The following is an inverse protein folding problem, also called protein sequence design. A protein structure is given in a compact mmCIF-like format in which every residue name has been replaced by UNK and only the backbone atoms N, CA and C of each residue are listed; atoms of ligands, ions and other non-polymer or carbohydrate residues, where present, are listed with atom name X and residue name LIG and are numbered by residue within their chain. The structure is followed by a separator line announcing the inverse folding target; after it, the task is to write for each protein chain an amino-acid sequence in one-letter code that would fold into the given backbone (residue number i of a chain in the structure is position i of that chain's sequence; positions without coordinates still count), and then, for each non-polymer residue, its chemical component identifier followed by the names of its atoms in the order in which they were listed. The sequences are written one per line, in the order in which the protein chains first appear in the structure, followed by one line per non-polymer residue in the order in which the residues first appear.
data_IF_807155664763
#
_entry.id   IF_807155664763
#
_cell.length_a   1.000
_cell.length_b   1.000
_cell.length_c   1.000
_cell.angle_alpha   90.00
_cell.angle_beta   90.00
_cell.angle_gamma   90.00
#
_symmetry.space_group_name_H-M   'P 1'
#
loop_
_entity.id
_entity.type
_entity.pdbx_description
1 polymer ?
#
# COMPACT_ATOMS: atom_id res chain seq x y z
N UNK A 1 -0.52 9.84 -36.62
CA UNK A 1 -1.03 10.08 -35.21
C UNK A 1 -1.38 8.67 -34.65
N UNK A 2 -1.40 8.16 -33.88
CA UNK A 2 -2.82 7.23 -33.04
C UNK A 2 -3.06 5.81 -33.87
N UNK A 3 -2.51 4.76 -33.59
CA UNK A 3 -3.17 3.54 -33.68
C UNK A 3 -3.07 3.10 -31.84
N UNK A 4 -4.00 2.75 -31.78
CA UNK A 4 -4.39 1.89 -30.24
C UNK A 4 -4.15 0.81 -30.29
N UNK A 5 -2.91 0.51 -29.65
CA UNK A 5 -2.39 -0.84 -29.45
C UNK A 5 -3.19 -2.14 -28.49
N UNK A 6 -3.29 -2.72 -29.02
CA UNK A 6 -4.26 -4.03 -28.56
C UNK A 6 -3.75 -5.50 -27.74
N UNK A 7 -3.13 -5.52 -26.73
CA UNK A 7 -2.85 -6.84 -26.05
C UNK A 7 -3.31 -8.10 -26.23
N UNK A 8 -3.20 -8.99 -27.07
CA UNK A 8 -3.87 -10.52 -27.43
C UNK A 8 -3.45 -11.43 -26.05
N UNK A 9 -4.94 -11.60 -25.62
CA UNK A 9 -5.27 -12.60 -24.26
C UNK A 9 -5.29 -13.91 -24.80
N UNK A 10 -4.97 -15.21 -24.53
CA UNK A 10 -5.17 -16.65 -24.54
C UNK A 10 -5.35 -16.78 -23.36
N UNK A 11 -6.49 -17.40 -22.49
CA UNK A 11 -6.80 -17.75 -21.01
C UNK A 11 -7.02 -19.27 -21.11
N UNK A 12 -6.55 -20.12 -20.40
CA UNK A 12 -7.23 -21.31 -20.06
C UNK A 12 -7.74 -21.36 -18.77
N UNK A 13 -8.55 -21.80 -17.81
CA UNK A 13 -9.09 -21.40 -16.72
C UNK A 13 -7.62 -21.62 -15.35
N UNK A 14 -6.97 -22.42 -16.13
CA UNK A 14 -5.78 -22.44 -14.63
C UNK A 14 -4.26 -21.54 -14.84
N UNK A 15 -4.52 -21.03 -15.67
CA UNK A 15 -3.32 -20.18 -16.19
C UNK A 15 -3.54 -18.84 -17.22
N UNK A 16 -3.05 -17.85 -17.01
CA UNK A 16 -3.19 -16.85 -17.81
C UNK A 16 -2.17 -16.27 -18.11
N UNK A 17 -1.63 -16.42 -19.64
CA UNK A 17 -0.42 -16.00 -20.31
C UNK A 17 -0.59 -14.93 -20.71
N UNK A 18 -0.06 -14.22 -20.39
CA UNK A 18 0.03 -12.25 -21.02
C UNK A 18 0.94 -12.13 -21.99
N UNK A 19 1.15 -12.38 -23.33
CA UNK A 19 2.24 -12.10 -24.63
C UNK A 19 2.53 -10.80 -24.48
N UNK A 20 3.24 -10.07 -24.09
CA UNK A 20 3.68 -8.78 -24.48
C UNK A 20 4.57 -8.56 -25.46
N UNK A 21 3.44 -7.98 -26.49
CA UNK A 21 3.80 -7.85 -28.19
C UNK A 21 5.06 -6.63 -28.10
N UNK A 22 6.56 -7.22 -27.56
CA UNK A 22 7.87 -6.71 -28.18
C UNK A 22 8.83 -6.92 -27.81
N UNK A 23 8.86 -8.21 -26.18
CA UNK A 23 10.04 -9.32 -26.18
C UNK A 23 9.40 -10.99 -25.98
N UNK A 24 9.77 -11.82 -26.52
CA UNK A 24 9.55 -13.05 -26.26
C UNK A 24 8.65 -13.62 -24.96
N UNK A 25 8.90 -12.54 -23.79
CA UNK A 25 8.47 -12.93 -22.44
C UNK A 25 7.00 -12.96 -22.14
N UNK A 26 6.98 -14.10 -22.38
CA UNK A 26 5.45 -15.19 -22.12
C UNK A 26 5.66 -15.03 -20.39
N UNK A 27 4.66 -13.64 -19.83
CA UNK A 27 4.65 -13.75 -18.49
C UNK A 27 3.30 -14.74 -18.25
N UNK A 28 3.68 -15.67 -17.90
CA UNK A 28 2.35 -16.84 -17.36
C UNK A 28 2.14 -16.18 -15.35
N UNK A 29 0.78 -15.89 -15.31
CA UNK A 29 0.37 -15.42 -14.09
C UNK A 29 -0.16 -17.23 -13.72
N UNK A 30 -0.18 -17.29 -12.51
CA UNK A 30 -0.29 -18.94 -11.69
C UNK A 30 -0.53 -18.58 -10.33
N UNK A 31 -1.80 -19.34 -9.89
CA UNK A 31 -2.33 -19.24 -8.37
C UNK A 31 -2.68 -18.00 -8.05
N UNK A 32 -1.78 -17.52 -6.85
CA UNK A 32 -2.57 -16.50 -6.37
C UNK A 32 -1.93 -15.19 -6.86
N UNK A 33 -0.81 -15.11 -7.94
CA UNK A 33 -0.63 -13.44 -8.74
C UNK A 33 -2.26 -13.64 -9.76
N UNK A 34 -2.81 -14.78 -10.48
CA UNK A 34 -3.54 -15.05 -11.20
C UNK A 34 -4.77 -14.48 -10.48
N UNK A 35 -5.15 -14.84 -9.64
CA UNK A 35 -6.29 -14.53 -8.49
C UNK A 35 -6.57 -12.99 -8.47
N UNK A 36 -4.97 -12.59 -7.82
CA UNK A 36 -5.06 -11.45 -7.21
C UNK A 36 -5.65 -10.24 -8.83
N UNK A 37 -4.42 -9.92 -9.87
CA UNK A 37 -4.86 -9.87 -11.15
C UNK A 37 -6.28 -9.44 -11.53
N UNK A 38 -7.08 -10.81 -11.59
CA UNK A 38 -8.60 -10.75 -11.61
C UNK A 38 -9.21 -10.32 -10.53
N UNK A 39 -9.29 -10.63 -9.62
CA UNK A 39 -10.16 -9.48 -8.32
C UNK A 39 -9.54 -8.30 -8.64
N UNK A 40 -8.44 -7.82 -8.96
CA UNK A 40 -7.78 -6.13 -9.02
C UNK A 40 -8.86 -5.57 -10.65
N UNK A 41 -8.46 -6.29 -11.55
CA UNK A 41 -9.56 -5.80 -12.88
C UNK A 41 -10.81 -5.70 -12.62
N UNK A 42 -11.77 -6.87 -12.30
CA UNK A 42 -13.27 -7.04 -11.80
C UNK A 42 -13.53 -5.65 -11.15
N UNK A 43 -12.66 -5.27 -9.99
CA UNK A 43 -12.88 -3.26 -9.21
C UNK A 43 -12.20 -2.24 -9.90
N UNK A 44 -11.00 -2.72 -10.76
CA UNK A 44 -10.33 -1.45 -11.18
C UNK A 44 -9.52 -1.33 -12.32
N UNK A 45 -9.55 -1.53 -13.64
CA UNK A 45 -8.85 -1.81 -14.86
C UNK A 45 -6.77 -1.05 -14.09
N UNK A 46 -6.83 0.40 -13.87
CA UNK A 46 -5.79 1.03 -13.35
C UNK A 46 -4.54 0.15 -12.15
N UNK A 47 -5.94 -0.35 -11.08
CA UNK A 47 -5.25 -1.36 -10.29
C UNK A 47 -4.45 -2.27 -11.02
N UNK A 48 -5.11 -3.32 -11.69
CA UNK A 48 -4.23 -4.11 -12.35
C UNK A 48 -3.84 -4.05 -13.48
N UNK A 49 -3.17 -3.09 -13.71
CA UNK A 49 -2.20 -2.63 -14.13
C UNK A 49 -1.41 -2.30 -13.72
N UNK A 50 -1.06 -1.55 -12.48
CA UNK A 50 -0.22 -1.64 -11.70
C UNK A 50 0.41 -2.52 -11.15
N UNK A 51 -0.66 -3.80 -11.17
CA UNK A 51 0.05 -4.70 -10.15
C UNK A 51 0.70 -5.58 -11.19
N UNK A 52 -0.03 -5.73 -12.55
CA UNK A 52 0.82 -6.33 -13.65
C UNK A 52 1.72 -5.87 -13.86
N UNK A 53 2.29 -4.44 -13.99
CA UNK A 53 3.89 -3.81 -14.45
C UNK A 53 4.52 -4.04 -13.13
N UNK A 54 4.27 -3.89 -11.74
CA UNK A 54 4.94 -4.22 -10.95
C UNK A 54 5.54 -5.96 -11.24
N UNK A 55 5.10 -7.15 -11.89
CA UNK A 55 5.42 -8.48 -11.76
C UNK A 55 6.14 -8.11 -13.05
N UNK A 56 5.95 -7.24 -13.98
CA UNK A 56 6.54 -7.50 -14.92
C UNK A 56 7.68 -7.15 -14.86
N UNK A 57 8.29 -5.57 -14.02
CA UNK A 57 9.77 -4.95 -13.41
C UNK A 57 9.94 -6.39 -12.67
N UNK A 58 9.48 -6.95 -11.75
CA UNK A 58 10.33 -7.82 -11.02
C UNK A 58 10.94 -8.96 -11.94
N UNK A 59 10.40 -9.53 -12.98
CA UNK A 59 10.91 -10.16 -13.84
C UNK A 59 11.70 -9.74 -14.79
N UNK A 60 12.27 -8.73 -14.67
CA UNK A 60 13.66 -7.64 -15.58
C UNK A 60 14.38 -8.18 -14.97
N UNK A 61 14.65 -9.56 -14.63
CA UNK A 61 16.30 -9.79 -13.72
C UNK A 61 17.36 -9.07 -14.67
N UNK A 62 17.99 -8.74 -15.99
CA UNK A 62 18.78 -7.56 -16.72
C UNK A 62 18.72 -6.91 -16.41
N UNK A 63 17.64 -5.91 -16.00
CA UNK A 63 17.50 -4.26 -15.57
C UNK A 63 18.08 -4.08 -14.01
N UNK A 64 18.81 -3.67 -13.56
CA UNK A 64 19.55 -3.77 -11.75
C UNK A 64 18.88 -2.84 -11.13
N UNK A 65 17.79 -1.93 -11.46
CA UNK A 65 16.81 -1.37 -10.83
C UNK A 65 15.50 -2.43 -10.90
N UNK A 66 15.06 -3.59 -11.16
CA UNK A 66 13.89 -4.37 -11.27
C UNK A 66 13.71 -4.21 -10.39
N UNK A 67 13.59 -4.41 -9.02
CA UNK A 67 13.26 -4.49 -7.38
C UNK A 67 13.11 -3.23 -7.09
N UNK A 68 13.57 -1.86 -7.55
CA UNK A 68 13.26 -0.64 -6.78
C UNK A 68 12.23 -0.53 -7.73
N UNK A 69 11.88 -0.60 -9.06
CA UNK A 69 10.77 -0.54 -9.71
C UNK A 69 9.35 -1.41 -9.63
N UNK A 70 9.88 -2.40 -9.28
CA UNK A 70 8.55 -3.39 -8.50
C UNK A 70 8.55 -3.08 -7.43
N UNK A 71 9.13 -2.49 -6.03
CA UNK A 71 9.06 -2.02 -5.29
C UNK A 71 8.21 -0.76 -5.34
N UNK A 72 8.42 0.21 -6.13
CA UNK A 72 7.30 1.80 -6.12
C UNK A 72 6.08 1.03 -7.21
N UNK A 73 6.03 0.03 -7.52
CA UNK A 73 4.80 -0.58 -8.77
C UNK A 73 3.84 -0.64 -7.14
N UNK A 74 4.55 -1.92 -6.27
CA UNK A 74 3.88 -2.30 -5.22
C UNK A 74 3.25 -1.19 -4.01
N UNK A 75 4.53 -0.22 -3.94
CA UNK A 75 3.65 0.88 -3.02
C UNK A 75 2.44 1.89 -3.78
N UNK A 76 2.68 1.68 -4.68
CA UNK A 76 1.76 2.74 -5.74
C UNK A 76 0.53 1.78 -5.94
N UNK A 77 0.41 0.73 -6.41
CA UNK A 77 -1.04 -0.23 -5.65
C UNK A 77 -1.80 0.05 -4.26
N UNK A 78 -0.52 -0.14 -3.39
CA UNK A 78 -0.82 0.14 -2.01
C UNK A 78 -1.74 1.60 -1.44
N UNK A 79 -1.22 2.46 -2.05
CA UNK A 79 -1.37 3.84 -2.56
C UNK A 79 -3.01 4.31 -3.15
N UNK A 80 -2.83 3.28 -4.39
CA UNK A 80 -4.22 3.91 -4.86
C UNK A 80 -5.67 3.06 -5.02
N UNK A 81 -5.61 1.79 -3.93
CA UNK A 81 -6.24 1.13 -3.76
C UNK A 81 -7.27 1.45 -2.71
N UNK A 82 -7.15 2.92 -1.48
CA UNK A 82 -8.14 2.69 -1.01
C UNK A 82 -8.95 3.71 -1.80
N UNK A 83 -8.62 4.56 -2.95
CA UNK A 83 -9.50 6.20 -3.72
C UNK A 83 -10.29 5.50 -4.98
N UNK A 84 -9.85 3.73 -4.91
CA UNK A 84 -10.60 3.02 -6.15
C UNK A 84 -11.44 2.27 -5.36
N UNK A 85 -11.36 1.87 -4.11
CA UNK A 85 -12.28 0.99 -3.64
C UNK A 85 -13.99 2.43 -3.19
N UNK A 86 -14.28 3.27 -3.47
CA UNK A 86 -15.42 4.04 -2.73
C UNK A 86 -14.57 4.60 -1.45
N UNK A 87 -13.64 4.83 -0.93
CA UNK A 87 -13.04 5.35 0.27
C UNK A 87 -12.94 6.58 -0.04
N UNK A 88 -13.70 8.11 0.24
CA UNK A 88 -13.54 9.14 0.41
C UNK A 88 -11.88 9.79 0.79
N UNK A 89 -10.91 9.47 0.25
CA UNK A 89 -9.81 9.83 0.15
C UNK A 89 -9.60 11.43 -0.29
N UNK A 90 -9.19 11.97 0.45
CA UNK A 90 -9.19 13.90 -0.19
C UNK A 90 -8.00 13.77 -0.44
N UNK A 91 -7.95 14.46 -1.94
CA UNK A 91 -7.14 14.45 -3.17
C UNK A 91 -6.20 14.90 -2.79
N UNK A 92 -5.06 14.64 -3.33
CA UNK A 92 -3.50 14.75 -3.43
C UNK A 92 -3.28 16.45 -4.03
N UNK A 93 -3.10 17.24 -3.05
CA UNK A 93 -2.88 18.59 -3.65
C UNK A 93 -2.20 19.01 -2.33
N UNK A 94 -0.75 20.03 -2.53
CA UNK A 94 -0.32 21.03 -1.29
C UNK A 94 -0.99 20.59 0.06
N UNK A 95 -0.94 19.50 0.38
CA UNK A 95 -1.77 18.82 1.77
C UNK A 95 -1.20 19.87 2.85
N UNK A 96 -2.27 20.40 3.61
CA UNK A 96 -2.03 21.26 5.11
C UNK A 96 -0.88 20.21 5.67
N UNK A 97 -1.30 18.90 5.64
CA UNK A 97 -0.10 18.36 6.09
C UNK A 97 1.08 18.43 5.94
N UNK A 98 1.46 18.74 4.63
CA UNK A 98 3.30 18.41 4.02
C UNK A 98 3.83 19.70 4.64
N UNK A 99 3.07 21.39 4.75
CA UNK A 99 3.03 22.40 5.04
C UNK A 99 3.17 21.78 6.71
N UNK A 100 2.52 21.41 7.40
CA UNK A 100 2.86 20.91 9.08
C UNK A 100 3.86 20.16 8.97
N UNK A 101 4.22 19.49 8.41
CA UNK A 101 5.36 18.13 8.52
C UNK A 101 7.04 19.08 8.21
N UNK A 102 6.84 20.28 7.51
CA UNK A 102 7.78 21.00 7.03
C UNK A 102 8.36 22.04 7.85
N UNK A 103 7.26 22.64 8.73
CA UNK A 103 7.32 23.20 10.33
C UNK A 103 7.42 22.15 10.93
N UNK A 104 7.03 21.47 10.93
CA UNK A 104 7.97 20.46 12.38
C UNK A 104 9.25 20.05 12.26
N UNK A 105 9.70 20.03 11.08
CA UNK A 105 11.34 19.89 10.84
C UNK A 105 12.14 21.34 11.24
N UNK A 106 11.71 22.26 11.42
CA UNK A 106 12.19 23.09 11.15
C UNK A 106 12.02 23.94 12.98
N UNK A 107 11.02 23.56 13.32
CA UNK A 107 10.75 23.49 15.10
C UNK A 107 11.69 22.53 15.53
N UNK A 108 11.41 21.56 15.12
CA UNK A 108 12.55 20.23 16.07
C UNK A 108 14.18 21.00 15.91
N UNK A 109 14.18 21.61 14.82
CA UNK A 109 15.66 22.11 14.82
C UNK A 109 15.87 23.28 15.52
N UNK A 110 14.89 24.11 15.49
CA UNK A 110 15.23 25.57 16.49
C UNK A 110 15.21 24.83 18.46
N UNK A 111 14.04 23.94 18.55
CA UNK A 111 14.39 23.07 19.97
C UNK A 111 15.57 22.67 19.76
N UNK A 112 16.59 22.14 18.75
CA UNK A 112 17.63 21.31 19.66
C UNK A 112 19.06 22.01 19.53
N UNK A 113 18.73 23.53 18.62
CA UNK A 113 20.21 24.49 18.46
C UNK A 113 19.91 25.71 18.94
N UNK A 114 18.91 26.44 19.44
CA UNK A 114 18.56 27.06 20.12
C UNK A 114 19.18 27.32 20.84
N UNK A 115 20.01 28.42 21.53
CA UNK A 115 20.60 28.68 22.54
C UNK A 115 19.51 29.94 23.62
N UNK A 116 18.38 29.63 22.80
CA UNK A 116 17.37 30.91 23.72
C UNK A 116 16.43 29.92 24.25
N UNK A 117 16.33 28.80 24.28
CA UNK A 117 15.78 27.63 24.61
C UNK A 117 16.03 26.64 25.90
N UNK A 118 15.71 27.05 26.97
CA UNK A 118 16.31 26.65 28.26
C UNK A 118 14.85 25.90 28.90
N UNK A 119 14.97 24.95 29.92
CA UNK A 119 14.36 23.89 30.34
C UNK A 119 12.91 24.33 29.95
N UNK A 120 12.68 24.15 28.65
CA UNK A 120 11.31 24.09 27.66
C UNK A 120 10.61 25.48 27.92
N UNK A 121 11.57 26.55 28.19
CA UNK A 121 10.83 27.64 28.51
C UNK A 121 12.12 28.77 27.30
N UNK A 122 11.24 29.35 26.47
CA UNK A 122 12.24 30.49 25.74
C UNK A 122 12.70 31.65 26.60
N UNK A 123 13.89 32.05 26.72
CA UNK A 123 14.40 32.78 27.48
C UNK A 123 16.25 33.61 26.43
N UNK A 124 15.93 34.63 26.75
CA UNK A 124 16.99 35.57 26.24
C UNK A 124 16.31 36.52 25.53
N UNK A 125 17.26 37.19 24.85
CA UNK A 125 16.75 38.49 24.12
C UNK A 125 15.63 38.12 22.83
N UNK A 126 14.43 37.78 23.40
CA UNK A 126 13.06 37.69 22.92
C UNK A 126 12.55 38.34 23.51
N UNK A 127 11.60 39.20 22.44
CA UNK A 127 10.20 39.91 23.51
C UNK A 127 9.15 39.18 23.56
N UNK A 128 8.08 39.45 24.28
CA UNK A 128 7.14 38.85 25.41
C UNK A 128 6.11 38.48 23.75
N UNK A 129 5.87 39.04 22.56
CA UNK A 129 4.98 38.55 22.03
C UNK A 129 5.65 37.13 21.15
N UNK A 130 6.85 37.38 20.66
CA UNK A 130 7.59 36.11 20.51
C UNK A 130 7.68 35.12 20.82
N UNK A 131 8.24 35.38 22.53
CA UNK A 131 7.84 34.01 23.40
C UNK A 131 6.48 33.42 23.20
N UNK A 132 5.65 34.26 23.42
CA UNK A 132 4.19 33.37 23.40
C UNK A 132 3.94 32.95 22.09
N UNK A 133 4.53 33.22 21.34
CA UNK A 133 4.37 32.72 19.81
C UNK A 133 5.05 31.20 19.74
N UNK A 134 5.97 31.42 20.34
CA UNK A 134 6.94 30.15 20.27
C UNK A 134 6.54 28.97 21.14
N UNK A 135 5.71 29.24 22.69
CA UNK A 135 5.28 28.73 23.46
C UNK A 135 3.61 27.92 22.87
N UNK A 136 2.92 28.70 21.94
CA UNK A 136 1.66 27.99 21.65
C UNK A 136 2.13 27.13 20.33
N UNK A 137 3.24 26.82 19.45
CA UNK A 137 4.27 26.48 18.46
C UNK A 137 4.01 25.36 19.28
N UNK A 138 4.89 25.05 20.41
CA UNK A 138 4.98 24.15 21.12
C UNK A 138 3.91 23.38 21.43
N UNK A 139 3.13 23.81 22.62
CA UNK A 139 1.51 22.90 22.40
C UNK A 139 0.89 22.57 21.45
N UNK A 140 1.09 23.04 20.28
CA UNK A 140 0.57 22.63 18.83
C UNK A 140 0.92 21.79 18.38
N UNK A 141 2.44 21.40 18.03
CA UNK A 141 3.27 20.20 17.82
C UNK A 141 3.37 19.35 18.93
N UNK A 142 2.71 19.84 20.02
CA UNK A 142 2.68 18.42 21.42
C UNK A 142 1.23 17.69 21.19
N UNK A 143 0.75 18.65 21.10
CA UNK A 143 -0.94 18.36 20.65
C UNK A 143 -0.97 17.51 19.47
N UNK A 144 -0.53 18.14 18.61
CA UNK A 144 -0.32 17.46 17.10
C UNK A 144 0.45 15.96 17.05
N UNK A 145 1.39 15.86 18.19
CA UNK A 145 2.08 14.53 17.96
C UNK A 145 1.56 13.77 18.79
N UNK A 146 0.45 14.23 19.77
CA UNK A 146 -0.10 13.30 20.57
C UNK A 146 -2.02 13.25 20.32
N UNK A 147 -2.13 13.73 19.24
CA UNK A 147 -3.58 13.48 18.55
C UNK A 147 -4.51 13.73 17.42
N UNK A 148 -3.09 13.41 16.63
CA UNK A 148 -2.98 13.03 14.98
C UNK A 148 -2.72 11.94 14.61
N UNK A 149 -3.30 10.84 14.69
CA UNK A 149 -3.60 9.76 14.63
C UNK A 149 -3.37 9.29 13.02
N UNK A 150 -2.63 9.70 12.31
CA UNK A 150 -3.07 10.23 10.51
C UNK A 150 -3.37 8.70 9.85
N UNK A 151 -2.00 8.29 10.38
CA UNK A 151 -1.55 7.01 9.34
C UNK A 151 -2.20 5.70 9.94
N UNK A 152 -2.49 5.53 11.04
CA UNK A 152 -3.08 4.50 11.85
C UNK A 152 -4.42 4.27 11.40
N UNK A 153 -5.23 5.47 11.86
CA UNK A 153 -6.46 5.47 11.34
C UNK A 153 -6.44 5.61 9.84
N UNK A 154 -6.14 6.47 8.93
CA UNK A 154 -5.71 6.18 7.82
C UNK A 154 -6.31 4.65 7.21
N UNK A 155 -4.77 3.51 7.57
CA UNK A 155 -4.72 2.35 7.30
C UNK A 155 -5.50 1.55 7.97
N UNK A 156 -6.70 1.79 9.00
CA UNK A 156 -7.34 1.28 9.87
C UNK A 156 -9.15 1.68 8.79
N UNK A 157 -9.35 2.67 8.42
CA UNK A 157 -10.13 2.77 7.32
C UNK A 157 -10.25 1.94 6.35
N UNK A 158 -8.94 2.16 5.26
CA UNK A 158 -8.63 1.09 4.54
C UNK A 158 -9.05 -0.19 4.51
N UNK A 159 -8.25 -0.38 5.81
CA UNK A 159 -8.84 -2.07 6.24
C UNK A 159 -9.93 -2.85 6.75
N UNK A 160 -10.65 -1.27 7.06
CA UNK A 160 -12.05 -2.38 7.24
C UNK A 160 -13.16 -2.01 5.82
N UNK A 161 -12.46 -1.01 5.15
CA UNK A 161 -13.44 -0.86 3.52
C UNK A 161 -13.14 -2.03 3.09
N UNK A 162 -11.92 -2.98 3.06
CA UNK A 162 -11.33 -3.72 2.47
C UNK A 162 -11.52 -4.93 2.43
N UNK A 163 -12.10 -4.99 3.98
CA UNK A 163 -13.30 -6.18 4.59
C UNK A 163 -14.04 -6.17 4.05
N UNK A 164 -14.64 -7.30 3.13
CA UNK A 164 -15.88 -7.66 2.88
C UNK A 164 -17.00 -8.23 3.66
N UNK A 165 -16.65 -8.57 4.78
CA UNK A 165 -16.89 -8.99 5.57
C UNK A 165 -18.00 -8.38 6.71
N UNK A 166 -18.15 -6.75 6.22
CA UNK A 166 -18.48 -5.96 7.01
C UNK A 166 -18.33 -6.11 8.80
N UNK A 167 -17.89 -7.17 9.54
CA UNK A 167 -17.99 -7.32 10.72
C UNK A 167 -16.71 -6.24 11.37
N UNK A 168 -16.91 -5.62 12.53
CA UNK A 168 -15.96 -4.48 13.20
C UNK A 168 -14.76 -6.06 13.92
N UNK A 169 -13.65 -6.04 13.36
CA UNK A 169 -12.70 -6.78 14.14
C UNK A 169 -12.30 -6.26 15.28
N UNK A 170 -12.18 -7.14 16.13
CA UNK A 170 -11.67 -6.96 17.54
C UNK A 170 -10.62 -6.32 17.66
N UNK A 171 -10.43 -5.22 18.34
CA UNK A 171 -9.27 -3.70 18.71
C UNK A 171 -7.78 -4.55 18.50
N UNK A 172 -7.43 -5.67 18.93
CA UNK A 172 -6.08 -6.76 18.70
C UNK A 172 -6.21 -6.87 17.28
N UNK A 173 -7.04 -7.29 16.63
CA UNK A 173 -6.77 -7.55 15.25
C UNK A 173 -6.87 -6.82 13.91
N UNK A 174 -6.79 -5.76 14.55
CA UNK A 174 -6.97 -4.22 13.75
C UNK A 174 -6.02 -4.26 13.97
N UNK A 175 -5.14 -3.80 14.94
CA UNK A 175 -3.54 -3.42 15.41
C UNK A 175 -2.82 -4.44 14.61
N UNK A 176 -3.17 -5.81 14.69
CA UNK A 176 -2.05 -6.64 14.15
C UNK A 176 -2.17 -6.06 12.82
N UNK A 177 -3.35 -6.15 12.09
CA UNK A 177 -3.09 -6.48 10.81
C UNK A 177 -2.91 -4.68 10.08
N UNK A 178 -2.74 -3.34 10.75
CA UNK A 178 -2.36 -2.24 10.92
C UNK A 178 -0.75 -2.43 11.08
N UNK A 179 -0.34 -3.52 11.68
CA UNK A 179 0.76 -3.45 11.62
C UNK A 179 1.47 -4.04 10.47
N UNK A 180 0.75 -5.06 10.05
CA UNK A 180 1.54 -6.05 8.97
C UNK A 180 1.01 -5.48 7.62
N UNK A 181 0.15 -4.21 7.57
CA UNK A 181 0.19 -3.16 6.22
C UNK A 181 1.27 -2.19 6.51
N UNK A 182 2.42 -1.38 7.49
CA UNK A 182 2.72 -0.62 7.76
C UNK A 182 4.30 -1.22 7.49
N UNK A 183 4.63 -2.52 8.14
CA UNK A 183 5.30 -3.36 7.60
C UNK A 183 5.83 -3.72 6.35
N UNK A 184 4.63 -4.34 5.31
CA UNK A 184 4.97 -4.32 4.33
C UNK A 184 5.26 -3.29 3.32
N UNK A 185 3.98 -2.13 3.48
CA UNK A 185 4.43 -0.37 2.83
C UNK A 185 5.64 -0.05 3.14
N UNK A 186 6.21 -0.25 4.67
CA UNK A 186 7.87 0.43 4.75
C UNK A 186 9.07 -0.53 4.05
N UNK A 187 8.75 -1.99 4.06
CA UNK A 187 9.65 -2.33 2.95
C UNK A 187 9.51 -1.92 1.64
N UNK A 188 8.67 -2.21 0.73
CA UNK A 188 8.75 -1.60 -0.04
C UNK A 188 8.94 -0.09 -0.84
N UNK A 189 8.60 1.18 0.47
CA UNK A 189 9.24 1.88 0.63
C UNK A 189 10.74 2.13 0.44
N UNK A 190 11.35 1.35 1.31
CA UNK A 190 12.41 1.67 1.62
C UNK A 190 13.63 1.21 0.10
N UNK A 191 13.00 0.26 -0.37
CA UNK A 191 13.99 -0.58 -1.60
C UNK A 191 13.77 0.18 -2.91
N UNK A 192 12.25 1.16 -3.04
CA UNK A 192 11.99 1.86 -3.88
C UNK A 192 12.45 2.93 -3.86
N UNK A 193 13.10 3.52 -2.65
CA UNK A 193 14.03 4.67 -2.66
C UNK A 193 15.12 3.98 -2.45
N UNK A 194 16.21 2.89 -2.83
CA UNK A 194 17.34 2.28 -2.77
C UNK A 194 17.97 2.89 -1.02
N UNK A 195 17.14 2.86 -0.06
CA UNK A 195 17.40 2.63 1.19
C UNK A 195 17.33 1.59 1.66
N UNK A 196 16.75 0.59 1.23
CA UNK A 196 17.36 -1.24 1.57
C UNK A 196 17.40 -1.92 0.39
N UNK A 197 18.78 -2.25 0.52
CA UNK A 197 19.62 -3.74 -0.42
C UNK A 197 18.36 -4.79 0.33
N UNK A 198 17.32 -5.68 -0.81
CA UNK A 198 17.57 -6.80 -0.56
C UNK A 198 17.71 -7.86 -1.80
N UNK A 199 17.49 -8.99 -1.58
CA UNK A 199 17.16 -9.97 -2.34
C UNK A 199 16.05 -10.37 -3.08
N UNK A 200 15.95 -10.62 -4.44
CA UNK A 200 14.99 -11.53 -5.19
C UNK A 200 13.82 -12.39 -3.87
N UNK A 201 14.01 -12.96 -3.22
CA UNK A 201 14.02 -14.22 -2.20
C UNK A 201 13.31 -13.49 -1.48
N UNK A 202 13.74 -12.50 -0.54
CA UNK A 202 13.03 -11.58 0.06
C UNK A 202 11.74 -10.65 -0.75
N UNK A 203 12.05 -10.13 -1.54
CA UNK A 203 11.29 -9.22 -2.47
C UNK A 203 9.68 -10.20 -2.93
N UNK A 204 10.05 -11.53 -3.06
CA UNK A 204 8.88 -12.50 -3.70
C UNK A 204 8.27 -13.04 -2.54
N UNK A 205 8.60 -12.92 -1.47
CA UNK A 205 8.40 -13.30 0.20
C UNK A 205 7.34 -12.25 0.49
N UNK A 206 7.82 -11.15 0.47
CA UNK A 206 7.14 -9.42 0.65
C UNK A 206 6.02 -9.04 -0.49
N UNK A 207 6.06 -9.63 -1.56
CA UNK A 207 4.98 -9.46 -2.41
C UNK A 207 4.23 -10.65 -2.03
N UNK A 208 4.53 -11.68 -1.95
CA UNK A 208 3.34 -12.78 -1.86
C UNK A 208 2.64 -12.19 -0.26
N UNK A 209 3.01 -11.55 0.72
CA UNK A 209 2.56 -11.17 1.68
C UNK A 209 1.71 -10.03 1.69
N UNK A 210 2.15 -9.08 0.85
CA UNK A 210 1.30 -8.57 0.16
C UNK A 210 -0.08 -8.86 -0.86
N UNK A 211 -0.06 -9.86 -1.51
CA UNK A 211 -0.76 -10.59 -2.47
C UNK A 211 -1.85 -11.63 -1.38
N UNK A 212 -1.22 -12.21 -0.24
CA UNK A 212 -2.02 -13.03 0.50
C UNK A 212 -3.55 -12.23 1.39
N UNK A 213 -2.20 -10.98 1.75
CA UNK A 213 -3.26 -9.67 2.70
C UNK A 213 -4.52 -8.99 1.94
N UNK A 214 -3.72 -8.85 0.57
CA UNK A 214 -5.11 -8.54 -0.37
C UNK A 214 -6.40 -9.50 -0.47
N UNK A 215 -5.79 -10.72 -0.99
CA UNK A 215 -6.74 -11.39 -1.16
C UNK A 215 -7.81 -12.08 -0.16
N UNK A 216 -7.10 -12.10 0.92
CA UNK A 216 -8.03 -12.41 2.55
C UNK A 216 -9.06 -11.57 2.58
N UNK A 217 -9.05 -10.33 2.06
CA UNK A 217 -10.29 -9.03 2.46
C UNK A 217 -10.79 -8.85 0.97
N UNK A 218 -10.28 -8.80 -0.40
CA UNK A 218 -11.23 -8.43 -1.50
C UNK A 218 -11.60 -9.89 -2.13
N UNK A 219 -11.57 -10.87 -1.81
CA UNK A 219 -12.67 -12.02 -1.55
C UNK A 219 -13.21 -12.68 -0.42
N UNK A 220 -14.65 -12.95 -0.79
CA UNK A 220 -15.17 -13.40 0.54
C UNK A 220 -14.69 -15.03 0.77
N UNK A 221 -14.05 -15.47 1.73
CA UNK A 221 -13.60 -16.58 2.06
C UNK A 221 -15.16 -17.86 1.45
N UNK A 222 -16.05 -17.63 1.75
CA UNK A 222 -17.74 -18.42 0.94
C UNK A 222 -17.02 -18.60 -0.45
N UNK A 223 -16.32 -17.58 -1.09
CA UNK A 223 -16.30 -18.13 -2.95
C UNK A 223 -15.11 -19.61 -3.21
N UNK A 224 -14.23 -19.43 -2.41
CA UNK A 224 -13.45 -20.83 -2.40
C UNK A 224 -14.06 -21.85 -1.72
N UNK A 225 -14.72 -21.75 -0.52
CA UNK A 225 -15.84 -23.21 0.46
C UNK A 225 -16.63 -23.62 -1.16
N UNK A 226 -17.25 -22.61 -1.83
CA UNK A 226 -18.89 -22.98 -2.58
C UNK A 226 -17.94 -23.51 -4.11
N UNK A 227 -17.20 -22.98 -4.43
CA UNK A 227 -16.53 -24.24 -5.35
C UNK A 227 -16.02 -25.34 -4.84
N UNK A 228 -15.42 -26.15 -4.23
CA UNK A 228 -14.88 -26.79 -3.31
C UNK A 228 -16.13 -27.90 -2.94
N UNK A 229 -16.91 -27.12 -2.81
CA UNK A 229 -18.51 -28.04 -2.48
C UNK A 229 -19.43 -28.36 -3.55
N UNK A 230 -19.70 -27.80 -4.83
CA UNK A 230 -20.06 -28.18 -6.04
C UNK A 230 -19.29 -28.88 -6.33
N UNK A 231 -17.82 -28.48 -6.52
CA UNK A 231 -16.97 -30.06 -6.73
C UNK A 231 -17.57 -31.15 -6.23
N UNK A 232 -17.29 -31.25 -4.96
CA UNK A 232 -17.65 -32.40 -4.08
C UNK A 232 -18.80 -33.04 -4.60
N UNK A 233 -19.95 -32.22 -4.76
CA UNK A 233 -21.43 -32.71 -5.00
C UNK A 233 -21.60 -33.19 -6.46
N UNK A 234 -20.74 -32.63 -7.44
CA UNK A 234 -20.41 -33.50 -8.60
C UNK A 234 -19.68 -34.60 -8.92
N UNK A 235 -18.74 -34.69 -7.55
CA UNK A 235 -18.42 -36.30 -7.60
C UNK A 235 -19.11 -37.03 -6.97
N UNK A 236 -19.64 -36.70 -6.48
CA UNK A 236 -20.99 -37.54 -5.36
C UNK A 236 -21.90 -37.85 -6.16
N UNK A 237 -22.64 -37.05 -6.97
CA UNK A 237 -23.64 -37.37 -8.67
C UNK A 237 -23.15 -38.48 -9.38
N UNK A 238 -22.29 -38.11 -10.08
CA UNK A 238 -21.67 -38.85 -10.69
C UNK A 238 -21.34 -40.38 -10.27
N UNK A 239 -21.37 -40.87 -8.66
CA UNK A 239 -21.07 -42.10 -8.63
C UNK A 239 -22.47 -42.91 -8.07
N UNK A 240 -23.51 -42.50 -8.06
CA UNK A 240 -24.67 -42.70 -8.06
C UNK A 240 -25.45 -43.67 -9.34
#
# INVERSE_FOLDING_TARGET
MSEKQHESLEANQNSMVLVIKNDETKMQLLGQQLDLYRVLLGKNQMLATIYLGTLIALKQNENPDHLALAAHGARELMEKLPSILDVPMKAHGESLKSKVIDLEGVWLNALNKSKTLNNQKWEGEIDRPLSKLLSKLDSFFEWYNNHYPRRKAEVAKVLRELDISGLTLPNYLEDSNIKKWSEIRDFFQGVSHHQKITTSEIFYQKLEALEIFLLERLLPQTFIDIKEIDELILEGESNA
#
